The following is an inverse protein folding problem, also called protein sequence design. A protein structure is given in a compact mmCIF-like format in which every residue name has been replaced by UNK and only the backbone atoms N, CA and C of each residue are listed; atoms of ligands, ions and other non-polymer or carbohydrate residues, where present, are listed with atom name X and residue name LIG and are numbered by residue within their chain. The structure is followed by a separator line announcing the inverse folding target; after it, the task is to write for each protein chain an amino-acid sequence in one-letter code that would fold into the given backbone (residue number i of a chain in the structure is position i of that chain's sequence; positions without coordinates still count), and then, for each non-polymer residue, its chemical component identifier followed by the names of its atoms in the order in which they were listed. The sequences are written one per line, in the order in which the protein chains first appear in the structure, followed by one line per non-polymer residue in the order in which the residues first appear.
data_IF_555040605775
#
_entry.id   IF_555040605775
#
_cell.length_a   1.000
_cell.length_b   1.000
_cell.length_c   1.000
_cell.angle_alpha   90.00
_cell.angle_beta   90.00
_cell.angle_gamma   90.00
#
_symmetry.space_group_name_H-M   'P 1'
#
loop_
_entity.id
_entity.type
_entity.pdbx_description
1 polymer ?
#
# COMPACT_ATOMS: atom_id res chain seq x y z
N UNK A 1 11.53 -7.62 14.37
CA UNK A 1 10.20 -7.77 13.78
C UNK A 1 10.91 -8.68 12.11
N UNK A 2 10.01 -9.58 11.71
CA UNK A 2 10.79 -9.71 10.12
C UNK A 2 10.00 -8.83 9.10
N UNK A 3 10.16 -8.63 8.12
CA UNK A 3 9.64 -7.61 7.13
C UNK A 3 8.04 -8.68 7.09
N UNK A 4 6.94 -8.18 7.20
CA UNK A 4 5.70 -8.83 6.91
C UNK A 4 6.24 -8.98 4.89
N UNK A 5 5.54 -10.44 4.75
CA UNK A 5 5.58 -10.14 3.32
C UNK A 5 4.25 -9.64 2.52
N UNK A 6 5.04 -9.02 1.56
CA UNK A 6 4.19 -7.82 1.33
C UNK A 6 4.25 -7.76 -0.73
N UNK A 7 3.20 -8.87 -0.58
CA UNK A 7 2.87 -8.54 -2.19
C UNK A 7 1.81 -8.72 -2.47
N UNK A 8 0.91 -8.72 -3.53
CA UNK A 8 -0.78 -8.48 -3.74
C UNK A 8 -1.18 -9.40 -4.90
N UNK A 9 -0.38 -10.22 -5.51
CA UNK A 9 -0.74 -11.25 -6.48
C UNK A 9 0.34 -12.44 -6.27
N UNK A 10 -0.25 -13.69 -6.42
CA UNK A 10 0.56 -14.97 -6.62
C UNK A 10 0.42 -15.61 -7.75
N UNK A 11 0.96 -16.27 -8.60
CA UNK A 11 0.96 -17.23 -9.47
C UNK A 11 2.40 -18.00 -10.12
N UNK A 12 2.17 -19.57 -10.23
CA UNK A 12 3.03 -19.93 -10.93
C UNK A 12 3.44 -19.66 -12.23
N UNK A 13 4.83 -19.26 -12.52
CA UNK A 13 5.31 -19.31 -13.87
C UNK A 13 6.52 -20.27 -13.62
N UNK A 14 6.67 -20.47 -15.29
CA UNK A 14 7.83 -22.21 -15.50
C UNK A 14 8.44 -22.80 -14.20
N UNK A 15 6.76 -23.24 -13.36
CA UNK A 15 6.64 -24.00 -12.54
C UNK A 15 7.25 -23.47 -11.08
N UNK A 16 7.51 -22.22 -10.94
CA UNK A 16 8.13 -21.41 -9.70
C UNK A 16 6.68 -20.85 -9.27
N UNK A 17 6.44 -20.39 -7.63
CA UNK A 17 5.97 -19.52 -7.37
C UNK A 17 6.43 -18.23 -7.70
N UNK A 18 5.43 -17.23 -7.80
CA UNK A 18 6.22 -15.83 -8.74
C UNK A 18 5.09 -14.71 -7.54
N UNK A 19 5.53 -14.62 -6.24
CA UNK A 19 5.07 -13.34 -5.74
C UNK A 19 4.96 -11.99 -6.25
N UNK A 20 4.45 -10.90 -6.45
CA UNK A 20 4.23 -10.12 -7.29
C UNK A 20 4.08 -8.61 -6.49
N UNK A 21 4.46 -7.35 -6.74
CA UNK A 21 3.43 -6.60 -6.19
C UNK A 21 3.12 -5.40 -7.38
N UNK A 22 1.59 -5.85 -7.77
CA UNK A 22 0.92 -5.14 -8.88
C UNK A 22 0.07 -4.26 -8.46
N UNK A 23 -0.70 -4.03 -7.28
CA UNK A 23 -1.58 -3.22 -7.18
C UNK A 23 -1.19 -2.16 -6.13
N UNK A 24 -1.17 -0.88 -6.02
CA UNK A 24 -0.95 0.63 -5.91
C UNK A 24 -1.79 1.16 -5.73
N UNK A 25 -2.07 2.21 -4.27
CA UNK A 25 -2.64 3.01 -4.38
C UNK A 25 -1.90 4.80 -4.47
N UNK A 26 -1.73 5.52 -5.23
CA UNK A 26 -0.89 6.21 -5.34
C UNK A 26 -1.74 7.65 -4.80
N UNK A 27 -0.98 8.33 -4.32
CA UNK A 27 -1.76 9.11 -3.41
C UNK A 27 -0.89 10.79 -3.49
N UNK A 28 -1.91 11.77 -3.37
CA UNK A 28 -1.19 13.21 -4.20
C UNK A 28 0.18 13.79 -2.86
N UNK A 29 0.97 14.46 -2.78
CA UNK A 29 1.64 15.13 -1.94
C UNK A 29 1.62 15.50 -0.70
N UNK A 30 0.07 16.24 -0.71
CA UNK A 30 -0.29 16.53 0.76
C UNK A 30 -1.12 15.36 1.10
N UNK A 31 -0.98 13.98 1.22
CA UNK A 31 -1.61 13.01 1.78
C UNK A 31 -0.40 12.02 2.08
N UNK A 32 0.88 12.50 1.34
CA UNK A 32 1.96 11.15 1.60
C UNK A 32 2.24 11.06 2.98
N UNK A 33 2.61 12.41 3.86
CA UNK A 33 2.68 11.94 5.22
C UNK A 33 1.80 11.92 5.74
N UNK A 34 0.34 11.50 5.65
CA UNK A 34 -0.95 11.03 6.03
C UNK A 34 -0.88 9.65 6.04
N UNK A 35 -0.37 8.86 5.33
CA UNK A 35 -0.47 7.75 4.90
C UNK A 35 0.26 6.75 6.80
N UNK A 36 -0.59 6.69 7.42
CA UNK A 36 -0.65 5.64 8.73
C UNK A 36 -0.16 4.43 8.54
N UNK A 37 -0.29 3.50 7.11
CA UNK A 37 -0.11 2.30 7.56
C UNK A 37 -0.27 1.65 6.11
N UNK A 38 0.12 0.83 5.53
CA UNK A 38 0.31 -0.19 4.42
C UNK A 38 0.72 -1.69 4.70
N UNK A 39 -0.37 -2.24 4.17
CA UNK A 39 -0.14 -3.68 3.89
C UNK A 39 -1.16 -4.12 2.97
N UNK A 40 -0.86 -5.85 2.60
CA UNK A 40 -1.64 -6.88 1.87
C UNK A 40 -2.33 -7.90 2.63
N UNK A 41 -3.83 -8.13 2.98
CA UNK A 41 -3.99 -9.01 3.14
C UNK A 41 -4.03 -10.84 2.84
N UNK A 42 -3.22 -11.22 2.52
CA UNK A 42 -2.83 -12.25 1.73
C UNK A 42 -3.47 -13.45 2.00
N UNK A 43 -4.20 -13.66 3.24
CA UNK A 43 -5.34 -14.64 3.69
C UNK A 43 -6.75 -14.36 2.88
N UNK A 44 -6.92 -13.55 2.13
CA UNK A 44 -8.03 -13.16 1.23
C UNK A 44 -8.15 -13.49 -0.16
N UNK A 45 -8.40 -14.88 -0.29
CA UNK A 45 -7.95 -15.87 -1.16
C UNK A 45 -9.42 -15.59 -2.32
N UNK A 46 -10.67 -14.41 -2.57
CA UNK A 46 -11.64 -14.35 -2.77
C UNK A 46 -10.78 -14.37 -4.58
N UNK A 47 -9.53 -13.74 -5.26
CA UNK A 47 -8.77 -13.46 -6.11
C UNK A 47 -7.92 -13.91 -6.34
N UNK A 48 -6.81 -13.91 -7.55
CA UNK A 48 -5.73 -14.36 -8.05
C UNK A 48 -5.01 -12.86 -7.32
N UNK A 49 -5.49 -11.61 -7.03
CA UNK A 49 -4.99 -10.93 -6.47
C UNK A 49 -5.52 -10.24 -4.77
N UNK A 50 -4.11 -10.35 -3.86
CA UNK A 50 -4.56 -10.00 -2.52
C UNK A 50 -5.14 -8.35 -2.13
N UNK A 51 -6.08 -8.22 -1.28
CA UNK A 51 -6.06 -6.48 -1.31
C UNK A 51 -5.10 -5.56 -0.81
N UNK A 52 -5.27 -4.83 -1.21
CA UNK A 52 -3.61 -3.91 -1.13
C UNK A 52 -5.00 -2.65 0.01
N UNK A 53 -4.39 -2.81 1.08
CA UNK A 53 -5.04 -2.09 2.57
C UNK A 53 -4.15 -0.90 2.53
N UNK A 54 -4.51 0.02 2.67
CA UNK A 54 -3.70 1.81 2.86
C UNK A 54 -4.66 2.60 4.29
N UNK A 55 -4.19 3.05 5.25
CA UNK A 55 -4.89 3.46 6.34
C UNK A 55 -4.44 4.98 5.80
N UNK A 56 -5.07 6.36 5.93
CA UNK A 56 -5.08 7.65 5.80
C UNK A 56 -5.64 8.20 6.40
N UNK A 57 -4.55 8.95 7.22
CA UNK A 57 -5.68 10.31 7.91
C UNK A 57 -6.06 11.12 7.17
N UNK A 58 -7.53 11.16 7.26
CA UNK A 58 -8.45 12.43 6.97
C UNK A 58 -8.92 13.48 7.88
N UNK A 59 -9.09 12.89 9.16
CA UNK A 59 -9.60 13.53 10.38
C UNK A 59 -9.09 14.53 10.87
N UNK A 60 -7.57 14.34 10.88
CA UNK A 60 -6.42 15.52 11.76
C UNK A 60 -6.48 16.43 10.77
N UNK A 61 -6.81 17.95 11.31
CA UNK A 61 -6.72 19.08 10.41
C UNK A 61 -5.55 18.94 9.80
N UNK A 62 -5.34 19.18 8.46
CA UNK A 62 -3.66 19.33 8.23
C UNK A 62 -3.35 21.35 9.00
N UNK A 63 -2.58 21.07 9.89
CA UNK A 63 -1.12 21.89 9.63
C UNK A 63 -0.84 22.37 7.93
N UNK A 64 -1.55 23.23 7.57
CA UNK A 64 -1.27 23.57 6.04
C UNK A 64 0.02 23.95 6.23
N UNK A 65 0.83 22.95 5.70
CA UNK A 65 2.48 23.42 5.57
C UNK A 65 2.89 24.73 4.77
N UNK A 66 2.79 25.85 5.26
CA UNK A 66 3.20 27.33 4.76
C UNK A 66 4.56 27.08 3.58
N UNK A 67 4.29 26.39 2.54
CA UNK A 67 5.34 26.46 1.24
C UNK A 67 5.53 28.04 0.99
N UNK A 68 6.12 28.89 1.94
CA UNK A 68 6.67 30.17 1.69
C UNK A 68 8.36 29.28 0.95
N UNK A 69 8.66 29.78 0.04
CA UNK A 69 9.73 30.39 -0.40
C UNK A 69 10.86 29.13 -1.05
N UNK A 70 11.09 29.55 -2.23
CA UNK A 70 12.05 28.48 -3.14
C UNK A 70 12.02 28.56 -4.85
#
# INVERSE_FOLDING_TARGET
EPVADFHTHEKIIDGGLSKRRLDHCFVGGMLATRVRSVGADIGEIASDHFPLRVDIDLETPCLAAVSGGG
#
